data_IF_431276135996
#
_entry.id   IF_431276135996
#
_cell.length_a   1.000
_cell.length_b   1.000
_cell.length_c   1.000
_cell.angle_alpha   90.00
_cell.angle_beta   90.00
_cell.angle_gamma   90.00
#
_symmetry.space_group_name_H-M   'P 1'
#
loop_
_entity.id
_entity.type
_entity.pdbx_description
1 polymer ?
#
# COMPACT_ATOMS: atom_id res chain seq x y z
N UNK A 1 0.05 22.43 -2.01
CA UNK A 1 -0.56 21.50 -1.96
C UNK A 1 -0.62 20.63 -1.20
N UNK A 2 0.82 20.48 -0.11
CA UNK A 2 1.26 19.68 1.14
C UNK A 2 0.02 19.83 1.97
N UNK A 3 0.18 21.63 2.63
CA UNK A 3 -0.57 21.32 3.55
C UNK A 3 -2.36 21.76 3.43
N UNK A 4 -3.11 21.59 2.19
CA UNK A 4 -4.11 21.01 1.86
C UNK A 4 -4.13 19.75 1.84
N UNK A 5 -2.80 18.93 1.70
CA UNK A 5 -3.30 17.42 1.46
C UNK A 5 -3.06 17.05 2.86
N UNK A 6 -2.24 17.63 3.92
CA UNK A 6 -2.26 17.71 5.40
C UNK A 6 -3.70 17.88 6.23
N UNK A 7 -4.14 18.78 5.80
CA UNK A 7 -5.61 19.03 5.79
C UNK A 7 -7.01 18.49 5.74
N UNK A 8 -6.54 17.61 4.59
CA UNK A 8 -7.58 16.51 3.90
C UNK A 8 -7.32 15.54 5.33
N UNK A 9 -6.11 15.02 5.21
CA UNK A 9 -5.96 13.89 5.83
C UNK A 9 -6.19 13.91 7.87
N UNK A 10 -6.04 15.26 8.18
CA UNK A 10 -6.84 15.31 9.41
C UNK A 10 -8.30 15.69 9.35
N UNK A 11 -8.65 15.66 8.43
CA UNK A 11 -10.41 15.61 8.31
C UNK A 11 -10.81 14.21 8.40
N UNK A 12 -9.82 13.36 7.26
CA UNK A 12 -10.13 11.78 7.11
C UNK A 12 -10.27 11.08 8.02
N UNK A 13 -8.59 11.69 8.91
CA UNK A 13 -8.51 10.94 10.54
C UNK A 13 -9.00 10.83 11.35
N UNK A 14 -9.61 11.91 11.75
CA UNK A 14 -10.61 12.28 12.70
C UNK A 14 -12.17 11.37 12.18
N UNK A 15 -12.49 11.31 10.89
CA UNK A 15 -13.93 10.79 10.37
C UNK A 15 -13.54 9.58 10.92
N UNK A 16 -12.46 8.28 10.23
CA UNK A 16 -11.93 7.28 10.76
C UNK A 16 -11.78 7.07 11.99
N UNK A 17 -11.59 7.94 13.03
CA UNK A 17 -11.88 7.75 14.23
C UNK A 17 -12.90 7.62 15.04
N UNK A 18 -13.88 9.21 14.39
CA UNK A 18 -15.44 8.76 15.23
C UNK A 18 -16.18 7.38 14.73
N UNK A 19 -15.76 6.94 13.23
CA UNK A 19 -16.35 5.72 12.75
C UNK A 19 -16.00 4.43 13.11
N UNK A 20 -14.69 4.54 13.88
CA UNK A 20 -13.71 3.13 14.65
C UNK A 20 -13.53 2.30 13.23
N UNK A 21 -13.37 3.16 12.25
CA UNK A 21 -12.69 2.96 11.06
C UNK A 21 -11.03 2.59 10.70
N UNK A 22 -10.38 1.76 10.02
CA UNK A 22 -9.17 2.39 9.43
C UNK A 22 -9.08 3.41 8.57
N UNK A 23 -7.90 4.16 8.07
CA UNK A 23 -7.58 4.86 7.06
C UNK A 23 -6.84 4.59 6.37
N UNK A 24 -7.07 4.40 5.04
CA UNK A 24 -5.98 4.12 3.83
C UNK A 24 -6.00 5.51 3.59
N UNK A 25 -4.25 5.62 3.65
CA UNK A 25 -3.53 6.95 2.54
C UNK A 25 -2.81 5.86 1.10
N UNK A 26 -3.13 6.70 0.09
CA UNK A 26 -2.69 6.39 -1.05
C UNK A 26 -1.83 7.44 -2.04
N UNK A 27 -0.54 7.35 -1.95
CA UNK A 27 -0.12 8.58 -2.02
C UNK A 27 0.98 8.40 -3.65
N UNK A 28 0.92 8.98 -4.87
CA UNK A 28 1.47 8.90 -6.06
C UNK A 28 2.18 10.25 -6.08
N UNK A 29 3.55 10.00 -5.87
CA UNK A 29 4.51 11.36 -6.12
C UNK A 29 6.11 10.87 -6.58
N UNK A 30 7.15 11.61 -6.29
CA UNK A 30 7.94 11.45 -6.53
C UNK A 30 8.34 11.61 -5.08
N UNK A 31 9.61 11.09 -4.98
CA UNK A 31 10.47 10.66 -3.26
C UNK A 31 11.75 11.72 -3.88
N UNK A 32 12.34 11.99 -2.37
CA UNK A 32 14.05 12.30 -2.18
C UNK A 32 14.63 11.47 -1.32
N UNK A 33 15.83 11.55 -0.76
CA UNK A 33 16.95 11.49 -0.06
C UNK A 33 15.65 12.13 1.52
N UNK A 34 15.91 11.28 2.15
CA UNK A 34 15.01 11.67 3.28
C UNK A 34 13.74 11.71 3.48
N UNK A 35 13.47 10.77 2.80
CA UNK A 35 12.38 10.13 2.99
C UNK A 35 11.05 10.86 2.51
N UNK A 36 11.49 12.18 1.88
CA UNK A 36 10.59 13.20 1.73
C UNK A 36 8.93 12.53 0.33
N UNK A 37 8.08 12.93 0.44
CA UNK A 37 7.17 12.62 -0.68
C UNK A 37 7.24 14.62 -1.35
N UNK A 38 7.08 14.41 -2.45
CA UNK A 38 7.12 15.97 -3.07
C UNK A 38 5.77 15.80 -3.98
N UNK A 39 5.06 16.82 -2.92
CA UNK A 39 3.37 16.50 -3.39
C UNK A 39 3.28 18.11 -4.08
N UNK A 40 3.77 18.92 -4.04
CA UNK A 40 4.20 20.24 -5.06
C UNK A 40 4.57 20.27 -5.98
N UNK A 41 4.15 19.71 -7.33
CA UNK A 41 4.66 19.64 -8.99
C UNK A 41 6.41 19.12 -8.45
N UNK A 42 6.72 18.37 -7.68
CA UNK A 42 8.15 17.50 -7.53
C UNK A 42 9.16 18.95 -7.03
N UNK A 43 8.64 20.04 -6.53
CA UNK A 43 9.12 20.61 -5.90
C UNK A 43 10.10 19.93 -4.42
N UNK A 44 11.35 19.39 -4.64
CA UNK A 44 12.47 19.14 -4.01
C UNK A 44 13.01 20.02 -2.38
N UNK A 45 12.45 20.97 -2.83
CA UNK A 45 12.62 21.56 -1.16
C UNK A 45 11.49 21.33 -0.65
N UNK A 46 10.31 21.77 -0.74
CA UNK A 46 9.16 21.64 0.02
C UNK A 46 8.05 20.36 -0.32
N UNK A 47 8.63 19.32 0.60
CA UNK A 47 8.81 17.48 0.88
C UNK A 47 7.85 17.57 1.08
N UNK A 48 6.94 16.59 1.97
CA UNK A 48 6.27 16.31 2.92
C UNK A 48 7.22 15.08 3.57
N UNK A 49 7.15 15.60 5.26
CA UNK A 49 8.22 14.35 5.75
C UNK A 49 7.09 13.61 6.94
N UNK A 50 7.57 12.48 7.25
CA UNK A 50 7.01 11.66 8.39
C UNK A 50 6.43 12.34 9.85
N UNK A 51 7.13 12.99 10.60
CA UNK A 51 6.56 13.73 11.18
C UNK A 51 5.61 14.86 11.02
N UNK A 52 5.61 15.57 9.86
CA UNK A 52 4.43 16.62 9.74
C UNK A 52 2.91 15.48 9.08
N UNK A 53 3.75 13.82 8.51
CA UNK A 53 2.55 13.61 8.44
C UNK A 53 1.77 13.04 9.71
N UNK A 54 2.60 12.58 10.67
CA UNK A 54 2.18 12.06 11.68
C UNK A 54 1.52 13.29 12.58
N UNK A 55 1.99 14.75 12.76
CA UNK A 55 1.04 15.46 13.14
C UNK A 55 -0.29 15.58 12.98
N UNK A 56 -0.58 15.78 11.66
CA UNK A 56 -2.19 15.43 11.38
C UNK A 56 -2.87 14.43 10.84
N UNK A 57 -2.09 13.35 11.94
CA UNK A 57 -3.15 11.93 11.50
C UNK A 57 -3.82 12.23 13.73
N UNK A 58 -4.84 11.99 13.26
CA UNK A 58 -5.58 11.57 14.77
C UNK A 58 -4.69 10.01 15.59
N UNK A 59 -4.73 10.40 17.02
CA UNK A 59 -3.70 9.50 17.85
C UNK A 59 -5.08 8.26 17.97
N UNK A 60 -4.22 6.97 17.78
CA UNK A 60 -5.00 6.05 18.30
C UNK A 60 -5.86 5.05 16.97
N UNK A 61 -5.89 5.75 16.15
CA UNK A 61 -6.66 5.05 14.34
C UNK A 61 -5.36 4.14 13.65
N UNK A 62 -5.99 3.26 13.03
CA UNK A 62 -5.30 2.54 12.29
C UNK A 62 -4.94 3.43 10.91
N UNK A 63 -3.82 3.00 10.42
CA UNK A 63 -3.44 3.63 9.12
C UNK A 63 -2.47 2.79 8.46
N UNK A 64 -2.79 3.25 6.99
CA UNK A 64 -2.32 2.06 6.12
C UNK A 64 -1.67 3.19 5.21
N UNK A 65 -0.53 3.31 4.74
CA UNK A 65 -0.02 3.79 3.70
C UNK A 65 0.55 3.23 2.92
N UNK A 66 -0.05 3.78 1.26
CA UNK A 66 0.20 2.91 0.31
C UNK A 66 1.30 3.77 -0.62
N UNK A 67 2.65 3.88 -1.56
CA UNK A 67 3.36 5.02 -1.73
C UNK A 67 3.83 4.22 -3.11
N UNK A 68 4.25 5.21 -4.19
CA UNK A 68 5.20 4.64 -5.02
C UNK A 68 6.70 6.11 -5.25
N UNK A 69 6.76 6.36 -4.23
CA UNK A 69 7.66 7.08 -4.11
C UNK A 69 9.10 6.77 -3.78
N UNK A 70 10.21 7.06 -4.45
CA UNK A 70 11.40 6.71 -4.24
C UNK A 70 11.90 6.82 -3.16
N UNK A 71 12.74 6.34 -2.60
CA UNK A 71 13.21 5.89 -1.02
C UNK A 71 11.88 5.70 -0.11
N UNK A 72 10.61 5.39 -0.57
CA UNK A 72 9.78 5.03 0.30
C UNK A 72 9.70 4.07 0.94
N UNK A 73 10.69 3.17 1.08
CA UNK A 73 10.94 2.16 2.37
C UNK A 73 10.93 2.94 3.73
N UNK A 74 11.99 4.24 3.40
CA UNK A 74 12.42 4.75 4.84
C UNK A 74 10.97 5.21 5.17
N UNK A 75 9.54 4.93 4.87
CA UNK A 75 8.83 5.22 5.66
C UNK A 75 8.04 3.77 6.68
N UNK A 76 8.39 2.56 6.00
CA UNK A 76 8.41 1.54 6.27
C UNK A 76 9.10 1.14 7.88
N UNK A 77 10.05 1.83 7.82
CA UNK A 77 11.04 1.74 8.92
C UNK A 77 11.39 2.62 9.75
N UNK A 78 10.44 3.55 9.82
CA UNK A 78 10.67 4.90 10.21
C UNK A 78 9.57 4.56 11.93
N UNK A 79 9.97 4.48 12.86
CA UNK A 79 9.02 3.86 14.50
C UNK A 79 7.96 4.98 14.49
N UNK A 80 8.69 6.24 13.86
CA UNK A 80 7.83 7.41 14.34
C UNK A 80 6.19 7.49 14.35
N UNK A 81 6.24 6.85 12.97
CA UNK A 81 5.07 7.23 12.46
C UNK A 81 4.01 5.26 13.19
N UNK A 82 4.41 4.65 12.93
CA UNK A 82 3.88 3.26 13.61
C UNK A 82 2.84 3.53 12.84
N UNK A 83 2.76 2.69 11.84
CA UNK A 83 1.87 2.60 10.67
C UNK A 83 1.96 1.80 9.56
N UNK A 84 1.17 1.08 9.19
CA UNK A 84 1.30 0.07 8.01
C UNK A 84 1.79 0.58 6.65
N UNK A 85 2.71 0.09 6.26
CA UNK A 85 3.35 0.70 5.02
C UNK A 85 3.32 -0.38 3.99
N UNK A 86 2.97 0.02 2.81
CA UNK A 86 3.55 -0.53 1.14
C UNK A 86 4.16 0.30 0.36
N UNK A 87 5.41 0.18 0.33
CA UNK A 87 6.69 0.88 -0.48
C UNK A 87 7.03 0.19 -1.27
N UNK A 88 6.86 1.12 -2.74
CA UNK A 88 7.94 0.71 -3.79
C UNK A 88 8.97 0.60 -3.92
N UNK A 89 10.14 1.43 -3.26
CA UNK A 89 11.67 0.58 -2.95
C UNK A 89 11.93 0.86 -1.71
N UNK A 90 13.22 0.23 -1.41
CA UNK A 90 13.98 0.40 -0.78
C UNK A 90 14.32 1.29 0.00
N UNK A 91 14.60 2.12 1.09
CA UNK A 91 15.18 3.11 1.79
C UNK A 91 16.05 4.49 0.73
N UNK A 92 16.98 3.54 0.14
CA UNK A 92 18.10 3.82 -0.51
C UNK A 92 17.93 3.84 -2.29
N UNK A 93 16.89 3.48 -2.57
CA UNK A 93 16.34 3.24 -4.11
C UNK A 93 15.30 4.19 -4.66
N UNK A 94 15.45 4.36 -5.58
CA UNK A 94 14.76 5.14 -6.26
C UNK A 94 13.32 3.96 -6.94
N UNK A 95 12.13 4.22 -6.75
CA UNK A 95 11.03 3.56 -7.47
C UNK A 95 10.85 3.78 -9.32
N UNK A 96 10.26 2.68 -9.60
CA UNK A 96 9.99 2.04 -10.78
C UNK A 96 8.50 3.00 -11.57
N UNK A 97 9.25 3.52 -12.65
CA UNK A 97 8.13 3.52 -13.85
C UNK A 97 7.60 2.41 -14.84
N UNK A 98 6.52 2.49 -15.40
CA UNK A 98 6.60 1.78 -16.70
C UNK A 98 7.22 2.37 -17.84
N UNK A 99 7.76 1.90 -18.66
CA UNK A 99 8.53 2.67 -19.73
C UNK A 99 7.69 3.38 -20.28
N UNK A 100 8.23 4.69 -20.93
CA UNK A 100 8.03 5.40 -21.87
C UNK A 100 7.07 4.70 -23.16
N UNK A 101 5.76 5.42 -22.88
CA UNK A 101 5.00 4.93 -23.69
C UNK A 101 5.25 5.57 -25.36
N UNK A 102 5.33 4.98 -26.41
CA UNK A 102 5.96 5.30 -27.36
C UNK A 102 5.31 6.47 -28.21
N UNK A 103 3.74 6.46 -28.06
CA UNK A 103 2.55 6.38 -28.48
C UNK A 103 2.42 8.08 -27.85
N UNK A 104 2.71 8.06 -26.56
CA UNK A 104 2.43 9.49 -25.55
C UNK A 104 3.55 10.33 -25.37
N UNK A 105 4.84 9.73 -25.65
CA UNK A 105 5.71 9.93 -25.36
C UNK A 105 6.42 10.51 -23.87
N UNK A 106 5.90 10.08 -22.79
CA UNK A 106 5.82 9.65 -21.50
C UNK A 106 5.43 8.33 -20.68
N UNK A 107 6.23 8.08 -19.60
CA UNK A 107 5.76 7.06 -18.81
C UNK A 107 4.31 7.36 -17.91
N UNK A 108 3.70 6.13 -18.33
CA UNK A 108 2.35 6.18 -17.56
C UNK A 108 2.22 4.96 -16.49
N UNK A 109 2.24 5.87 -15.02
CA UNK A 109 2.18 4.56 -13.84
C UNK A 109 2.86 4.51 -12.66
N UNK A 110 3.21 3.63 -12.47
CA UNK A 110 4.39 2.58 -11.21
C UNK A 110 4.04 1.20 -11.19
N UNK A 111 5.06 0.15 -11.79
CA UNK A 111 5.28 -0.78 -12.01
C UNK A 111 4.37 -1.62 -10.52
N UNK A 112 4.94 -0.91 -9.36
CA UNK A 112 4.69 -1.08 -7.88
C UNK A 112 2.84 -1.35 -8.38
N UNK A 113 2.46 0.08 -8.16
CA UNK A 113 0.90 0.59 -8.34
C UNK A 113 0.42 -0.58 -9.13
N UNK A 114 0.53 -1.13 -10.47
CA UNK A 114 0.04 -1.75 -11.32
C UNK A 114 -0.22 -2.92 -10.84
N UNK A 115 0.87 -4.04 -10.44
CA UNK A 115 0.92 -5.30 -9.91
C UNK A 115 0.08 -5.38 -8.77
N UNK A 116 0.44 -4.41 -7.60
CA UNK A 116 -0.82 -4.37 -6.80
C UNK A 116 -2.29 -4.02 -6.81
N UNK A 117 -2.72 -2.97 -8.06
CA UNK A 117 -4.19 -3.24 -8.23
C UNK A 117 -4.23 -4.45 -9.44
N UNK A 118 -3.63 -4.98 -9.86
CA UNK A 118 -4.28 -5.88 -10.33
C UNK A 118 -3.67 -7.47 -9.25
N UNK A 119 -3.16 -7.14 -8.63
CA UNK A 119 -3.31 -8.68 -7.56
C UNK A 119 -4.49 -8.60 -6.64
N UNK A 120 -5.11 -7.17 -6.38
CA UNK A 120 -6.28 -6.61 -5.72
C UNK A 120 -7.44 -7.53 -6.47
N UNK A 121 -7.40 -6.90 -8.10
CA UNK A 121 -8.19 -7.36 -9.28
C UNK A 121 -8.73 -8.74 -9.32
N UNK A 122 -7.26 -9.37 -9.18
CA UNK A 122 -7.51 -11.47 -9.23
C UNK A 122 -8.64 -11.65 -8.38
N UNK A 123 -7.52 -11.04 -6.97
CA UNK A 123 -8.21 -11.75 -5.81
C UNK A 123 -9.68 -11.05 -5.62
N UNK A 124 -10.08 -9.92 -6.04
CA UNK A 124 -11.24 -9.77 -5.71
C UNK A 124 -12.33 -10.34 -7.27
N UNK A 125 -11.79 -10.97 -7.63
CA UNK A 125 -12.50 -11.64 -9.17
C UNK A 125 -12.31 -13.32 -8.85
N UNK A 126 -12.97 -13.73 -8.37
CA UNK A 126 -13.16 -15.62 -7.88
C UNK A 126 -13.43 -16.42 -8.81
N UNK A 127 -14.21 -16.19 -9.67
CA UNK A 127 -14.91 -16.52 -11.19
C UNK A 127 -14.30 -16.33 -12.68
N UNK A 128 -12.75 -16.16 -12.50
CA UNK A 128 -12.15 -16.61 -13.86
C UNK A 128 -11.19 -18.06 -14.15
N UNK A 129 -11.41 -18.58 -13.15
CA UNK A 129 -10.44 -19.80 -12.53
C UNK A 129 -10.76 -21.28 -12.51
N UNK A 130 -12.17 -21.39 -12.88
CA UNK A 130 -12.54 -22.72 -13.33
C UNK A 130 -13.10 -23.22 -14.99
N UNK A 131 -12.43 -22.99 -15.69
CA UNK A 131 -12.83 -23.61 -16.48
C UNK A 131 -11.84 -24.85 -17.50
N UNK A 132 -11.74 -25.93 -16.52
CA UNK A 132 -11.72 -27.15 -16.83
C UNK A 132 -11.88 -28.15 -15.82
N UNK A 133 -12.92 -29.47 -15.67
CA UNK A 133 -12.81 -30.05 -14.51
C UNK A 133 -13.19 -30.10 -13.17
N UNK A 134 -14.72 -30.54 -12.97
CA UNK A 134 -15.47 -31.41 -12.35
C UNK A 134 -16.12 -30.56 -11.11
N UNK A 135 -17.43 -31.28 -11.33
CA UNK A 135 -18.76 -31.14 -10.91
C UNK A 135 -18.48 -32.20 -9.59
N UNK A 136 -19.10 -31.39 -8.40
CA UNK A 136 -20.25 -31.75 -7.41
C UNK A 136 -20.26 -31.07 -5.95
N UNK A 137 -21.46 -30.54 -5.57
CA UNK A 137 -21.52 -30.30 -3.89
C UNK A 137 -21.88 -29.14 -3.26
N UNK A 138 -23.11 -28.74 -3.57
CA UNK A 138 -23.96 -28.18 -2.89
C UNK A 138 -23.43 -27.41 -1.57
N UNK A 139 -24.44 -26.22 -0.84
CA UNK A 139 -24.96 -25.44 -0.21
C UNK A 139 -23.86 -24.92 0.78
N UNK A 140 -24.36 -23.31 0.93
CA UNK A 140 -25.54 -22.32 1.90
C UNK A 140 -25.27 -21.61 2.01
N UNK A 141 -26.92 -20.32 1.80
CA UNK A 141 -26.88 -19.21 2.26
C UNK A 141 -26.25 -18.86 3.83
N UNK A 142 -25.93 -18.15 4.36
CA UNK A 142 -25.75 -17.57 5.78
C UNK A 142 -25.56 -15.96 5.74
N UNK A 143 -27.17 -15.28 6.74
CA UNK A 143 -27.63 -14.19 6.18
C UNK A 143 -26.47 -13.43 7.25
N UNK A 144 -25.62 -12.05 7.73
CA UNK A 144 -25.80 -11.11 8.46
C UNK A 144 -24.60 -10.45 8.89
N UNK A 145 -23.64 -10.70 7.93
CA UNK A 145 -22.37 -9.52 8.29
C UNK A 145 -22.23 -8.09 7.50
N UNK A 146 -21.80 -6.75 8.36
CA UNK A 146 -22.16 -5.83 7.23
C UNK A 146 -20.77 -5.43 6.93
N UNK A 147 -21.09 -6.15 5.39
CA UNK A 147 -20.09 -5.98 4.07
C UNK A 147 -18.93 -4.72 4.09
N UNK A 148 -19.14 -4.36 4.95
CA UNK A 148 -18.18 -2.43 5.01
C UNK A 148 -17.04 -2.62 5.34
N UNK A 149 -16.72 -3.39 6.62
CA UNK A 149 -15.45 -3.22 7.46
C UNK A 149 -14.27 -4.33 6.72
N UNK A 150 -13.24 -4.06 5.87
CA UNK A 150 -12.18 -4.75 5.05
C UNK A 150 -11.22 -4.86 5.89
N UNK A 151 -11.24 -4.78 7.48
CA UNK A 151 -10.80 -5.48 8.35
C UNK A 151 -11.10 -5.68 9.77
N UNK A 152 -11.46 -6.76 10.60
CA UNK A 152 -11.31 -7.17 11.78
C UNK A 152 -10.73 -5.89 12.37
N UNK A 153 -11.60 -5.43 13.99
CA UNK A 153 -10.42 -4.80 14.62
C UNK A 153 -10.18 -5.85 16.01
N UNK A 154 -10.11 -7.07 15.56
CA UNK A 154 -9.88 -8.46 16.20
C UNK A 154 -9.85 -9.48 15.18
N UNK A 155 -8.53 -9.59 14.26
CA UNK A 155 -8.41 -10.48 13.39
C UNK A 155 -8.34 -11.74 13.55
N UNK A 156 -9.03 -13.06 13.13
CA UNK A 156 -9.42 -14.36 13.54
C UNK A 156 -7.46 -14.45 12.96
N UNK A 157 -6.71 -16.12 13.12
CA UNK A 157 -5.74 -16.58 13.01
C UNK A 157 -6.00 -16.59 11.73
N UNK A 158 -6.99 -17.36 10.91
CA UNK A 158 -7.37 -17.37 9.51
C UNK A 158 -6.98 -15.82 8.79
N UNK A 159 -7.81 -14.86 9.43
CA UNK A 159 -7.68 -13.74 8.67
C UNK A 159 -6.38 -13.38 8.55
N UNK A 160 -5.47 -13.35 9.86
CA UNK A 160 -4.16 -13.01 9.53
C UNK A 160 -3.41 -13.77 8.65
N UNK A 161 -4.04 -14.77 8.88
CA UNK A 161 -3.09 -16.02 7.61
C UNK A 161 -3.52 -15.32 5.93
N UNK A 162 -4.99 -15.11 5.93
CA UNK A 162 -4.91 -14.56 4.57
C UNK A 162 -4.33 -13.33 4.15
N UNK A 163 -4.51 -12.71 5.00
CA UNK A 163 -3.67 -11.73 4.85
C UNK A 163 -2.26 -11.55 4.40
N UNK A 164 -1.75 -12.13 5.48
CA UNK A 164 -0.39 -12.97 5.26
C UNK A 164 -0.23 -13.37 3.54
N UNK A 165 -1.06 -14.32 3.61
CA UNK A 165 -1.45 -14.67 2.08
C UNK A 165 -1.36 -14.17 0.87
N UNK A 166 -1.82 -12.71 0.98
CA UNK A 166 -2.63 -11.50 0.04
C UNK A 166 -1.33 -10.61 0.16
N UNK A 167 -0.25 -10.55 0.70
CA UNK A 167 0.68 -9.69 0.72
C UNK A 167 1.81 -10.39 0.00
N UNK A 168 1.89 -11.62 0.50
CA UNK A 168 2.86 -13.15 -0.02
C UNK A 168 2.41 -13.10 -1.31
N UNK A 169 1.32 -13.43 -1.95
CA UNK A 169 0.66 -13.56 -3.17
C UNK A 169 1.14 -12.30 -4.42
N UNK A 170 0.92 -11.11 -3.82
CA UNK A 170 1.41 -9.56 -4.14
C UNK A 170 3.07 -9.88 -4.53
N UNK A 171 3.42 -10.30 -3.62
CA UNK A 171 5.46 -10.43 -3.58
C UNK A 171 5.21 -11.81 -4.82
N UNK A 172 4.89 -12.55 -5.25
CA UNK A 172 4.90 -13.94 -5.63
C UNK A 172 4.54 -13.31 -7.09
N UNK A 173 3.46 -12.35 -7.60
CA UNK A 173 3.12 -12.01 -8.72
C UNK A 173 4.20 -10.98 -9.28
N UNK A 174 4.75 -10.37 -8.06
CA UNK A 174 5.86 -9.22 -8.68
C UNK A 174 6.85 -10.03 -9.38
N UNK A 175 7.60 -10.99 -8.06
CA UNK A 175 9.02 -11.93 -8.97
C UNK A 175 8.72 -12.70 -9.90
N UNK A 176 7.15 -13.47 -10.42
CA UNK A 176 6.78 -13.85 -11.33
C UNK A 176 7.05 -13.47 -12.66
N UNK A 177 6.80 -12.05 -12.69
CA UNK A 177 6.56 -10.50 -13.70
C UNK A 177 8.20 -10.99 -14.41
N UNK A 178 9.38 -11.63 -14.04
CA UNK A 178 10.40 -11.93 -14.55
C UNK A 178 11.25 -10.21 -14.89
N UNK A 179 10.75 -9.59 -14.50
CA UNK A 179 11.73 -8.09 -14.88
C UNK A 179 12.64 -7.99 -13.55
N UNK A 180 13.92 -8.36 -13.93
CA UNK A 180 15.05 -8.35 -13.11
C UNK A 180 15.50 -7.20 -12.55
N UNK A 181 14.67 -6.02 -13.16
CA UNK A 181 15.15 -4.41 -12.66
C UNK A 181 14.13 -4.50 -11.48
N UNK A 182 12.59 -5.16 -11.58
CA UNK A 182 11.76 -4.92 -10.15
C UNK A 182 12.40 -5.62 -8.66
N UNK A 183 13.04 -6.74 -8.83
CA UNK A 183 13.68 -7.48 -7.70
C UNK A 183 15.13 -6.07 -7.09
N UNK A 184 15.63 -5.33 -7.74
CA UNK A 184 16.08 -4.55 -8.10
C UNK A 184 16.08 -3.73 -6.87
N UNK A 185 14.48 -3.32 -6.95
CA UNK A 185 13.83 -2.38 -6.08
C UNK A 185 13.83 -2.51 -4.70
N UNK A 186 13.72 -3.92 -4.27
CA UNK A 186 13.31 -4.63 -2.91
C UNK A 186 12.05 -3.49 -2.57
N UNK A 187 11.12 -3.73 -3.03
CA UNK A 187 9.57 -3.63 -1.90
C UNK A 187 9.68 -3.95 -0.83
N UNK A 188 8.76 -3.04 0.29
CA UNK A 188 9.13 -2.78 1.67
C UNK A 188 7.99 -2.87 2.14
N UNK A 189 7.17 -3.77 3.07
CA UNK A 189 6.56 -3.64 3.82
C UNK A 189 6.97 -3.63 5.43
N UNK A 190 5.79 -3.40 6.12
CA UNK A 190 5.94 -3.38 7.72
C UNK A 190 4.39 -3.06 8.13
N UNK A 191 3.59 -4.44 8.89
CA UNK A 191 2.97 -3.79 9.89
C UNK A 191 2.91 -2.94 11.26
N UNK A 192 1.77 -2.72 11.13
CA UNK A 192 1.55 -1.51 12.61
C UNK A 192 1.82 -2.19 13.67
N UNK A 193 3.16 -1.55 14.30
CA UNK A 193 3.99 -2.47 15.23
C UNK A 193 5.08 -3.54 15.28
N UNK A 194 4.90 -3.26 14.56
CA UNK A 194 6.20 -4.19 14.03
C UNK A 194 7.90 -4.26 14.47
N UNK A 195 8.64 -4.81 14.29
CA UNK A 195 9.99 -4.56 14.75
C UNK A 195 10.42 -3.09 13.38
N UNK A 196 10.40 -2.42 14.40
CA UNK A 196 10.69 -1.18 12.75
C UNK A 196 12.00 -1.36 12.26
N UNK A 197 13.25 -1.90 13.20
CA UNK A 197 14.72 -2.02 12.33
C UNK A 197 14.97 -3.14 10.99
N UNK A 198 13.15 -3.45 10.73
CA UNK A 198 13.80 -4.18 10.04
C UNK A 198 12.32 -4.35 9.21
N UNK A 199 12.13 -4.49 8.05
CA UNK A 199 10.69 -4.31 6.51
C UNK A 199 10.86 -6.02 6.19
N UNK A 200 9.30 -7.01 6.26
CA UNK A 200 9.79 -7.75 5.10
C UNK A 200 9.69 -7.38 3.72
N UNK A 201 10.73 -8.19 3.21
CA UNK A 201 11.24 -8.22 1.73
C UNK A 201 10.57 -9.44 0.54
#
# INVERSE_FOLDING_TARGET
>A
MIDRFLDEVSKASLRAKKAGSPLLLIVFCHGVEGYYLCLDNSDRRRGLGIVRLKAALEPGISVTLFTTACFSGGWAITPELNITTLAAAKPDNESFSWPVSNSIGRACGSVFAGATISALSDASTPLLGHSSAEEQGSRSEIPGTDDTCLQPEEPTELQTKTYNEFCRAVTNVVGAWGFSRLLYNGFRFSAQNDDWEFSWT
#
